data_IF_111526295478
#
_entry.id   IF_111526295478
#
_cell.length_a   1.000
_cell.length_b   1.000
_cell.length_c   1.000
_cell.angle_alpha   90.00
_cell.angle_beta   90.00
_cell.angle_gamma   90.00
#
_symmetry.space_group_name_H-M   'P 1'
#
loop_
_entity.id
_entity.type
_entity.pdbx_description
1 polymer ?
#
# COMPACT_ATOMS: atom_id res chain seq x y z
N UNK A 1 -2.79 -4.32 -3.79
CA UNK A 1 -2.24 -4.49 -2.49
C UNK A 1 -2.90 -3.92 -1.60
N UNK A 2 -3.26 -4.24 -0.75
CA UNK A 2 -3.94 -4.84 0.53
C UNK A 2 -2.92 -4.40 1.62
N UNK A 3 -3.14 -3.40 2.57
CA UNK A 3 -2.68 -3.43 3.82
C UNK A 3 -3.06 -2.79 5.28
N UNK A 4 -2.85 -4.40 6.20
CA UNK A 4 -4.17 -3.48 7.23
C UNK A 4 -3.12 -2.94 8.30
N UNK A 5 -3.41 -2.12 9.01
CA UNK A 5 -2.53 -1.15 9.86
C UNK A 5 -2.50 -0.64 11.06
N UNK A 6 -2.58 -0.11 11.55
CA UNK A 6 -3.35 0.59 12.92
C UNK A 6 -3.18 2.19 12.19
N UNK A 7 -4.53 3.14 12.74
CA UNK A 7 -4.78 4.09 12.72
C UNK A 7 -4.10 5.35 11.97
N UNK A 8 -2.95 5.51 13.70
CA UNK A 8 -1.81 6.40 13.42
C UNK A 8 -0.90 5.72 12.57
N UNK A 9 -1.11 4.85 11.74
CA UNK A 9 0.16 4.74 10.53
C UNK A 9 -0.34 4.94 9.19
N UNK A 10 -1.78 5.21 9.18
CA UNK A 10 -2.70 4.75 7.68
C UNK A 10 -1.98 6.03 7.22
N UNK A 11 -2.24 7.15 7.74
CA UNK A 11 -1.72 8.33 6.55
C UNK A 11 -0.29 8.17 5.95
N UNK A 12 0.54 7.81 6.58
CA UNK A 12 1.99 7.09 6.08
C UNK A 12 2.20 5.93 5.13
N UNK A 13 1.14 4.77 5.61
CA UNK A 13 1.08 3.93 4.48
C UNK A 13 0.46 4.68 3.05
N UNK A 14 -0.58 5.27 3.18
CA UNK A 14 -0.97 6.09 2.20
C UNK A 14 -0.20 6.99 1.08
N UNK A 15 0.44 7.93 2.26
CA UNK A 15 2.14 8.20 1.50
C UNK A 15 2.96 7.50 1.17
N UNK A 16 3.04 6.80 1.44
CA UNK A 16 4.32 5.70 0.73
C UNK A 16 3.77 5.22 -0.60
N UNK A 17 2.32 4.35 -0.74
CA UNK A 17 1.50 4.06 -1.63
C UNK A 17 2.08 5.10 -2.86
N UNK A 18 1.20 6.20 -3.03
CA UNK A 18 0.90 7.34 -3.53
C UNK A 18 2.34 7.84 -4.29
N UNK A 19 3.76 7.70 -3.00
CA UNK A 19 4.81 8.50 -4.12
C UNK A 19 5.54 7.17 -4.74
N UNK A 20 4.60 5.47 -4.61
CA UNK A 20 5.33 4.73 -5.87
C UNK A 20 4.29 4.72 -6.94
N UNK A 21 3.53 5.57 -6.88
CA UNK A 21 1.98 5.62 -8.31
C UNK A 21 1.16 4.91 -8.07
N UNK A 22 0.70 4.96 -6.63
CA UNK A 22 -0.30 3.61 -6.46
C UNK A 22 -2.04 5.28 -6.56
N UNK A 23 -2.80 3.84 -6.94
CA UNK A 23 -3.79 4.62 -6.61
C UNK A 23 -4.47 3.82 -5.36
N UNK A 24 -4.95 4.19 -4.28
CA UNK A 24 -5.77 3.92 -3.38
C UNK A 24 -7.08 3.58 -4.45
N UNK A 25 -7.82 2.81 -3.86
CA UNK A 25 -9.52 2.23 -4.28
C UNK A 25 -10.17 2.47 -3.02
N UNK A 26 -9.56 1.78 -1.77
CA UNK A 26 -10.89 1.75 -0.94
C UNK A 26 -9.62 1.83 0.54
N UNK A 27 -10.27 2.92 1.36
CA UNK A 27 -10.16 2.67 2.97
C UNK A 27 -11.15 2.03 3.71
N UNK A 28 -10.96 0.86 4.08
CA UNK A 28 -11.86 0.22 4.97
C UNK A 28 -11.27 0.21 6.43
N UNK A 29 -12.27 -0.33 7.46
CA UNK A 29 -11.75 -0.99 9.08
C UNK A 29 -12.03 -2.67 8.99
N UNK A 30 -11.15 -2.87 9.56
CA UNK A 30 -11.58 -4.58 10.25
C UNK A 30 -10.88 -4.51 11.60
N UNK A 31 -12.28 -4.21 12.20
CA UNK A 31 -12.04 -3.85 13.73
C UNK A 31 -11.19 -3.28 14.19
N UNK A 32 -10.58 -2.93 14.99
CA UNK A 32 -9.60 -2.14 15.55
C UNK A 32 -8.55 -1.34 14.30
N UNK A 33 -8.29 -1.96 13.47
CA UNK A 33 -7.13 -1.84 12.40
C UNK A 33 -8.08 -0.91 10.98
N UNK A 34 -7.21 -0.64 10.81
CA UNK A 34 -7.61 0.24 8.98
C UNK A 34 -7.21 -0.97 7.88
N UNK A 35 -7.68 -1.11 6.80
CA UNK A 35 -7.57 -1.97 5.73
C UNK A 35 -7.21 -0.79 4.47
N UNK A 36 -5.96 -0.39 3.52
CA UNK A 36 -5.90 0.62 2.62
C UNK A 36 -5.79 -0.70 1.25
N UNK A 37 -6.61 -0.58 0.64
CA UNK A 37 -6.69 -1.65 -0.64
C UNK A 37 -5.58 -0.19 -2.09
N UNK A 38 -4.91 -0.66 -2.39
CA UNK A 38 -4.91 0.30 -3.52
C UNK A 38 -4.02 -0.52 -5.29
N UNK A 39 -4.14 -0.21 -6.48
CA UNK A 39 -3.60 -0.29 -7.67
C UNK A 39 -2.18 0.36 -7.55
N UNK A 40 -0.85 -0.88 -7.59
CA UNK A 40 0.03 -0.44 -7.52
C UNK A 40 1.06 -0.48 -8.69
N UNK A 41 1.72 0.07 -9.47
CA UNK A 41 2.65 -0.78 -10.29
C UNK A 41 3.51 -1.66 -10.10
N UNK A 42 3.65 -2.67 -10.22
CA UNK A 42 4.48 -3.82 -9.86
C UNK A 42 6.02 -3.40 -9.84
N UNK A 43 6.91 -2.69 -10.91
CA UNK A 43 7.92 -2.09 -10.79
C UNK A 43 8.28 -1.06 -9.72
N UNK A 44 7.13 -0.42 -9.04
CA UNK A 44 7.29 0.67 -7.73
C UNK A 44 6.85 -0.40 -6.78
N UNK A 45 7.07 -1.79 -6.41
CA UNK A 45 6.76 -2.05 -5.25
C UNK A 45 8.01 -3.14 -5.12
N UNK A 46 9.26 -2.97 -5.61
CA UNK A 46 10.49 -3.38 -5.14
C UNK A 46 10.81 -2.42 -4.06
N UNK A 47 11.41 -3.58 -2.89
CA UNK A 47 11.77 -3.20 -1.72
C UNK A 47 9.93 -2.89 -0.25
N UNK A 48 9.31 -2.64 -1.24
CA UNK A 48 7.85 -2.40 -0.23
C UNK A 48 7.83 -3.14 1.40
N UNK A 49 8.39 -4.28 1.07
CA UNK A 49 7.97 -5.05 2.86
C UNK A 49 9.03 -4.34 3.83
N UNK A 50 10.40 -4.01 2.90
CA UNK A 50 11.25 -3.32 4.14
C UNK A 50 10.98 -2.17 4.51
N UNK A 51 9.93 -1.11 3.29
CA UNK A 51 9.66 -0.04 3.57
C UNK A 51 8.43 0.36 4.10
N UNK A 52 7.69 -0.41 4.32
CA UNK A 52 6.39 -0.89 5.16
C UNK A 52 6.26 -1.54 6.68
N UNK A 53 7.60 -2.19 6.82
CA UNK A 53 7.86 -2.10 7.98
C UNK A 53 8.46 -1.23 8.56
N UNK A 54 9.47 -0.43 7.96
CA UNK A 54 9.76 0.67 8.86
C UNK A 54 8.66 2.11 9.35
N UNK A 55 7.94 2.18 8.33
CA UNK A 55 6.58 3.13 8.28
C UNK A 55 5.77 2.77 9.58
N UNK A 56 6.03 1.37 10.00
CA UNK A 56 4.79 0.89 10.72
C UNK A 56 5.10 0.27 11.40
N UNK A 57 6.67 0.43 12.42
CA UNK A 57 7.36 0.10 13.33
C UNK A 57 7.31 -2.01 13.69
N UNK A 58 6.96 -2.32 11.88
CA UNK A 58 6.86 -3.45 12.46
C UNK A 58 5.00 -4.25 12.40
N UNK A 59 4.62 -3.30 12.42
CA UNK A 59 3.18 -3.25 12.89
C UNK A 59 1.76 -3.52 11.62
N UNK A 60 2.33 -3.03 10.76
CA UNK A 60 1.34 -3.55 9.93
C UNK A 60 1.54 -4.87 8.81
N UNK A 61 0.53 -5.57 8.32
CA UNK A 61 1.07 -6.36 7.31
C UNK A 61 0.23 -6.08 6.07
N UNK A 62 0.94 -6.86 4.51
CA UNK A 62 0.14 -6.52 3.44
C UNK A 62 0.26 -7.76 3.01
N UNK A 63 -0.80 -8.01 1.54
CA UNK A 63 -0.66 -8.70 0.89
C UNK A 63 -0.27 -8.16 -1.07
N UNK A 64 -0.48 -8.90 -1.71
CA UNK A 64 0.02 -8.34 -3.09
C UNK A 64 -0.15 -9.27 -4.19
N UNK A 65 -1.61 -8.91 -4.79
CA UNK A 65 -1.96 -9.97 -5.83
C UNK A 65 -1.97 -9.17 -7.47
N UNK A 66 -1.38 -10.09 -8.40
CA UNK A 66 -1.75 -9.45 -9.91
C UNK A 66 -2.91 -8.98 -10.32
N UNK A 67 -3.51 -7.89 -10.79
CA UNK A 67 -4.68 -7.84 -11.24
C UNK A 67 -4.52 -7.49 -12.84
N UNK A 68 -3.82 -6.47 -13.27
CA UNK A 68 -3.96 -6.84 -14.71
C UNK A 68 -2.96 -5.77 -14.96
N UNK A 69 -2.73 -5.84 -16.66
CA UNK A 69 -1.66 -5.08 -17.10
C UNK A 69 -2.25 -3.93 -17.41
N UNK A 70 -1.31 -2.76 -17.65
CA UNK A 70 -1.71 -1.16 -17.79
C UNK A 70 -0.72 -0.74 -18.97
N UNK A 71 -0.70 0.46 -19.56
CA UNK A 71 -0.15 0.89 -20.45
C UNK A 71 0.70 1.48 -19.39
N UNK A 72 2.44 1.67 -19.74
CA UNK A 72 3.16 2.51 -19.38
C UNK A 72 2.96 3.84 -19.86
N UNK A 73 2.64 4.81 -18.76
CA UNK A 73 2.58 6.29 -18.61
C UNK A 73 3.62 6.36 -18.49
N UNK A 74 4.62 7.14 -20.29
CA UNK A 74 5.61 7.91 -20.00
C UNK A 74 4.95 9.20 -19.95
N UNK A 75 6.30 9.52 -19.05
CA UNK A 75 6.38 10.68 -18.60
C UNK A 75 6.58 12.02 -19.77
#
# INVERSE_FOLDING_TARGET
VEVTVDDEFMGAVIGDLNQRRGQVQDVGSRGAKKLVAALVPLRNMFGYSTRVRSLTEGRATFSMLFHSYDTLQSA
#
